data_IF_098806438188
#
_entry.id   IF_098806438188
#
_cell.length_a   1.000
_cell.length_b   1.000
_cell.length_c   1.000
_cell.angle_alpha   90.00
_cell.angle_beta   90.00
_cell.angle_gamma   90.00
#
_symmetry.space_group_name_H-M   'P 1'
#
loop_
_entity.id
_entity.type
_entity.pdbx_description
1 polymer ?
#
# COMPACT_ATOMS: atom_id res chain seq x y z
N UNK A 1 35.53 9.95 35.26
CA UNK A 1 34.71 10.34 35.03
C UNK A 1 34.07 9.78 33.81
N UNK A 2 32.78 8.94 33.17
CA UNK A 2 32.35 8.36 32.77
C UNK A 2 31.39 9.53 31.78
N UNK A 3 31.21 8.70 30.32
CA UNK A 3 29.94 9.49 29.78
C UNK A 3 30.31 10.55 28.49
N UNK A 4 29.94 9.74 27.13
CA UNK A 4 29.90 9.33 26.26
C UNK A 4 29.21 9.85 24.81
N UNK A 5 30.09 9.19 23.72
CA UNK A 5 30.20 10.69 22.46
C UNK A 5 28.73 9.20 22.07
N UNK A 6 27.81 10.68 21.36
CA UNK A 6 26.13 10.18 20.40
C UNK A 6 26.74 10.05 19.70
N UNK A 7 26.23 8.97 18.83
CA UNK A 7 26.18 8.66 17.42
C UNK A 7 25.29 8.93 16.92
N UNK A 8 24.98 9.51 15.67
CA UNK A 8 24.32 10.42 15.23
C UNK A 8 23.94 9.31 13.97
N UNK A 9 22.63 8.42 13.64
CA UNK A 9 22.29 8.18 12.79
C UNK A 9 21.17 8.80 11.75
N UNK A 10 21.98 8.67 10.67
CA UNK A 10 21.29 9.50 9.36
C UNK A 10 20.63 8.03 8.51
N UNK A 11 18.94 8.31 8.85
CA UNK A 11 18.18 7.58 7.81
C UNK A 11 18.48 7.84 6.48
N UNK A 12 18.58 7.32 5.74
CA UNK A 12 18.50 7.47 4.39
C UNK A 12 17.12 6.32 3.86
N UNK A 13 16.22 7.26 3.41
CA UNK A 13 14.89 6.53 3.02
C UNK A 13 15.12 6.57 1.45
N UNK A 14 15.19 5.24 1.10
CA UNK A 14 15.29 4.85 -0.19
C UNK A 14 14.02 4.77 -0.98
N UNK A 15 13.85 5.78 -1.99
CA UNK A 15 12.76 5.85 -2.88
C UNK A 15 12.52 4.16 -3.83
N UNK A 16 11.93 3.39 -3.61
CA UNK A 16 11.51 2.38 -4.48
C UNK A 16 10.35 2.74 -5.55
N UNK A 17 10.58 3.10 -6.49
CA UNK A 17 9.36 3.32 -7.64
C UNK A 17 9.21 1.82 -7.97
N UNK A 18 7.91 1.83 -7.22
CA UNK A 18 7.39 -0.19 -8.01
C UNK A 18 6.60 0.54 -9.38
N UNK A 19 6.66 -0.62 -10.58
CA UNK A 19 6.88 -0.55 -11.79
C UNK A 19 5.78 -1.31 -11.84
N UNK A 20 4.32 -1.33 -11.78
CA UNK A 20 2.89 -1.72 -11.97
C UNK A 20 3.18 -2.74 -12.87
N UNK A 21 3.41 -4.58 -12.55
CA UNK A 21 3.22 -5.23 -13.28
C UNK A 21 1.59 -6.15 -13.27
N UNK A 22 1.16 -5.82 -14.28
CA UNK A 22 -0.38 -5.83 -14.33
C UNK A 22 -0.35 -7.82 -14.86
N UNK A 23 -0.75 -8.62 -13.91
CA UNK A 23 -0.84 -9.77 -14.17
C UNK A 23 -2.05 -10.32 -15.44
N UNK A 24 -1.76 -11.42 -16.81
CA UNK A 24 -2.16 -10.63 -17.54
C UNK A 24 -3.55 -12.30 -17.97
N UNK A 25 -3.57 -12.54 -16.77
CA UNK A 25 -4.82 -13.63 -16.32
C UNK A 25 -5.87 -13.47 -15.38
N UNK A 26 -7.10 -13.73 -15.60
CA UNK A 26 -7.72 -12.89 -14.86
C UNK A 26 -8.70 -13.84 -13.79
N UNK A 27 -7.81 -13.58 -12.45
CA UNK A 27 -8.50 -13.13 -10.87
C UNK A 27 -8.68 -12.10 -11.52
N UNK A 28 -9.79 -11.77 -10.59
CA UNK A 28 -10.19 -9.61 -10.51
C UNK A 28 -9.45 -9.63 -9.65
N UNK A 29 -8.11 -8.60 -9.78
CA UNK A 29 -7.22 -7.99 -8.91
C UNK A 29 -7.75 -6.62 -9.02
N UNK A 30 -8.64 -6.17 -7.32
CA UNK A 30 -8.45 -5.05 -7.43
C UNK A 30 -8.06 -3.96 -6.74
N UNK A 31 -7.71 -2.56 -6.93
CA UNK A 31 -6.96 -1.62 -6.37
C UNK A 31 -7.71 -0.90 -5.92
N UNK A 32 -6.84 -0.71 -4.04
CA UNK A 32 -7.51 -0.33 -3.52
C UNK A 32 -6.20 0.89 -2.44
N UNK A 33 -6.48 2.42 -2.41
CA UNK A 33 -5.43 3.41 -2.26
C UNK A 33 -6.19 4.55 -1.63
N UNK A 34 -5.52 5.22 -1.39
CA UNK A 34 -5.62 7.16 -0.83
C UNK A 34 -5.75 7.93 -2.12
N UNK A 35 -7.24 8.58 -1.79
CA UNK A 35 -7.71 9.50 -2.53
C UNK A 35 -7.87 11.03 -1.54
N UNK A 36 -7.42 11.77 -2.02
CA UNK A 36 -7.61 13.19 -1.08
C UNK A 36 -7.82 14.47 -2.55
N UNK A 37 -8.29 15.63 -1.46
CA UNK A 37 -7.60 17.14 -2.69
C UNK A 37 -7.78 17.87 -0.92
N UNK A 38 -6.43 18.91 -1.27
CA UNK A 38 -6.07 19.51 0.06
C UNK A 38 -6.74 20.81 -0.10
N UNK A 39 -6.84 21.52 0.99
CA UNK A 39 -7.09 23.02 1.03
C UNK A 39 -6.22 24.05 -0.25
N UNK A 40 -4.92 23.61 -0.42
CA UNK A 40 -4.17 24.47 -1.54
C UNK A 40 -4.39 23.46 -2.78
N UNK A 41 -5.75 22.66 -3.39
CA UNK A 41 -5.33 22.07 -4.36
C UNK A 41 -4.56 21.34 -4.70
N UNK A 42 -3.79 20.59 -3.75
CA UNK A 42 -2.85 19.43 -4.05
C UNK A 42 -4.42 18.02 -4.35
N UNK A 43 -3.70 16.78 -5.00
CA UNK A 43 -4.90 16.15 -5.00
C UNK A 43 -4.71 15.09 -6.06
N UNK A 44 -5.49 14.21 -5.13
CA UNK A 44 -5.26 12.04 -6.08
C UNK A 44 -7.17 12.09 -5.84
N UNK A 45 -7.49 12.58 -6.69
CA UNK A 45 -9.41 12.56 -6.63
C UNK A 45 -9.47 11.15 -7.17
N UNK A 46 -8.98 10.39 -7.62
CA UNK A 46 -9.25 9.00 -7.90
C UNK A 46 -7.80 8.03 -7.68
N UNK A 47 -8.39 6.65 -7.72
CA UNK A 47 -6.93 5.83 -7.23
C UNK A 47 -6.66 5.28 -9.10
N UNK A 48 -7.30 5.55 -10.18
CA UNK A 48 -6.86 5.71 -11.39
C UNK A 48 -5.90 6.29 -11.34
N UNK A 49 -5.32 7.52 -11.22
CA UNK A 49 -4.10 8.98 -10.77
C UNK A 49 -2.87 8.01 -10.90
N UNK A 50 -2.42 7.69 -11.52
CA UNK A 50 -0.80 7.80 -11.27
C UNK A 50 0.11 8.37 -10.65
N UNK A 51 -0.69 9.25 -10.51
CA UNK A 51 0.36 10.77 -10.13
C UNK A 51 -0.28 11.70 -9.20
N UNK A 52 0.61 12.11 -7.88
CA UNK A 52 -0.36 12.97 -7.52
C UNK A 52 -0.28 14.66 -8.11
N UNK A 53 -0.62 15.30 -7.88
CA UNK A 53 -1.14 16.56 -8.48
C UNK A 53 -1.45 17.78 -7.78
N UNK A 54 -1.04 18.77 -7.99
CA UNK A 54 -1.46 19.86 -7.60
C UNK A 54 -2.13 21.09 -9.36
N UNK A 55 -2.81 21.89 -8.91
CA UNK A 55 -3.50 23.09 -9.46
C UNK A 55 -2.39 24.39 -9.83
N UNK A 56 -1.77 24.47 -10.87
CA UNK A 56 -1.31 25.69 -11.37
C UNK A 56 -1.92 26.44 -11.72
N UNK A 57 -1.63 27.69 -10.53
CA UNK A 57 -3.05 28.70 -11.27
C UNK A 57 -1.85 29.69 -12.39
N UNK A 58 -1.19 29.28 -12.37
CA UNK A 58 -0.50 30.59 -13.26
C UNK A 58 -0.51 29.46 -15.15
N UNK A 59 -0.05 28.56 -15.01
CA UNK A 59 -0.39 27.45 -16.20
C UNK A 59 -1.86 27.50 -16.60
N UNK A 60 -2.47 27.48 -15.01
CA UNK A 60 -4.22 27.00 -15.68
C UNK A 60 -4.66 25.52 -15.86
N UNK A 61 -3.71 24.97 -15.45
CA UNK A 61 -3.68 23.25 -15.46
C UNK A 61 -2.93 22.78 -14.48
N UNK A 62 -3.24 21.05 -14.72
CA UNK A 62 -2.81 20.37 -13.32
C UNK A 62 -1.22 20.15 -13.64
N UNK A 63 -0.37 20.14 -12.28
CA UNK A 63 1.04 19.76 -12.40
C UNK A 63 1.51 18.42 -11.47
N UNK A 64 2.13 17.43 -11.53
CA UNK A 64 3.15 16.58 -10.84
C UNK A 64 3.79 17.19 -9.65
N UNK A 65 3.45 16.67 -8.46
CA UNK A 65 3.41 17.11 -7.22
C UNK A 65 5.27 16.16 -6.57
N UNK A 66 6.04 16.90 -7.28
CA UNK A 66 7.46 16.48 -6.49
C UNK A 66 7.74 16.24 -5.32
N UNK A 67 7.81 15.21 -5.03
CA UNK A 67 8.99 14.73 -3.51
C UNK A 67 7.83 13.83 -3.03
N UNK A 68 6.04 13.68 -3.34
CA UNK A 68 5.01 12.83 -2.73
C UNK A 68 5.20 11.92 -3.53
N UNK A 69 4.71 10.60 -2.86
CA UNK A 69 4.57 9.21 -3.58
C UNK A 69 3.61 8.63 -2.65
N UNK A 70 2.65 7.23 -3.59
CA UNK A 70 1.74 6.52 -2.88
C UNK A 70 1.99 5.38 -2.34
N UNK A 71 1.47 4.49 -2.10
CA UNK A 71 1.46 3.26 -2.46
C UNK A 71 -0.23 2.77 -2.26
N UNK A 72 -0.83 2.03 -3.38
CA UNK A 72 -2.13 1.29 -2.89
C UNK A 72 -1.86 -0.08 -3.09
N UNK A 73 -2.77 -0.83 -2.31
CA UNK A 73 -3.12 -2.29 -1.96
C UNK A 73 -3.44 -2.96 -3.41
N UNK A 74 -3.05 -3.80 -3.59
CA UNK A 74 -3.82 -4.98 -4.74
C UNK A 74 -3.96 -5.80 -3.94
N UNK A 75 -6.06 -5.97 -4.10
CA UNK A 75 -7.08 -6.82 -3.18
C UNK A 75 -6.97 -7.82 -4.14
N UNK A 76 -6.48 -9.36 -3.80
CA UNK A 76 -6.60 -10.33 -4.41
C UNK A 76 -7.84 -11.31 -3.62
N UNK A 77 -8.49 -10.98 -2.51
CA UNK A 77 -9.20 -11.56 -1.61
C UNK A 77 -9.61 -10.81 -0.07
N UNK A 78 -9.85 -11.48 1.09
CA UNK A 78 -10.12 -11.47 2.06
C UNK A 78 -8.84 -11.48 2.95
N UNK A 79 -8.46 -10.47 3.49
CA UNK A 79 -7.66 -10.54 4.02
C UNK A 79 -7.08 -8.78 4.97
N UNK A 80 -5.92 -8.69 5.35
CA UNK A 80 -5.13 -7.36 5.91
C UNK A 80 -4.38 -6.31 4.77
N UNK A 81 -4.45 -5.07 4.35
CA UNK A 81 -4.04 -4.34 3.25
C UNK A 81 -3.80 -3.41 4.25
N UNK A 82 -2.75 -2.83 3.31
CA UNK A 82 -2.04 -1.37 3.88
C UNK A 82 -2.21 -0.33 2.47
N UNK A 83 -2.25 0.87 2.79
CA UNK A 83 -1.75 1.88 2.06
C UNK A 83 -1.17 3.00 2.34
N UNK A 84 -0.51 3.61 1.69
CA UNK A 84 0.44 5.03 2.42
C UNK A 84 0.05 6.32 1.03
N UNK A 85 0.41 7.05 2.21
CA UNK A 85 0.67 8.47 1.20
C UNK A 85 1.82 9.43 1.78
N UNK A 86 2.73 10.00 1.21
CA UNK A 86 4.01 10.15 1.38
C UNK A 86 4.46 11.65 0.78
N UNK A 87 5.27 12.71 1.82
CA UNK A 87 5.80 13.63 1.15
C UNK A 87 4.52 14.92 0.95
N UNK A 88 3.49 14.81 1.48
CA UNK A 88 2.42 15.45 0.93
C UNK A 88 2.70 16.20 2.46
N UNK A 89 3.25 18.00 1.96
CA UNK A 89 3.34 18.68 3.51
C UNK A 89 1.87 20.18 2.98
N UNK A 90 1.13 19.73 3.21
CA UNK A 90 -0.23 20.76 3.47
C UNK A 90 -0.86 21.30 4.46
N UNK A 91 -1.69 22.17 4.64
CA UNK A 91 -1.93 22.83 5.53
C UNK A 91 -3.64 22.30 6.36
N UNK A 92 -3.84 21.51 5.52
CA UNK A 92 -5.09 20.31 6.12
C UNK A 92 -5.42 19.52 4.42
N UNK A 93 -6.77 19.00 4.77
CA UNK A 93 -7.52 18.40 3.81
C UNK A 93 -8.91 18.96 3.91
N UNK A 94 -9.47 19.00 2.63
CA UNK A 94 -10.77 18.92 2.08
C UNK A 94 -11.59 17.59 2.28
N UNK A 95 -10.94 16.98 1.52
CA UNK A 95 -11.35 15.18 1.57
C UNK A 95 -10.17 14.30 1.61
N UNK A 96 -10.40 13.74 2.29
CA UNK A 96 -9.35 11.87 2.69
C UNK A 96 -10.14 10.68 2.68
N UNK A 97 -9.98 9.82 2.29
CA UNK A 97 -10.76 8.72 1.80
C UNK A 97 -9.67 7.60 1.47
N UNK A 98 -10.00 6.47 2.20
CA UNK A 98 -9.65 5.16 1.54
C UNK A 98 -10.55 4.65 0.33
N UNK A 99 -10.34 4.63 -0.79
CA UNK A 99 -11.00 3.88 -2.12
C UNK A 99 -10.50 3.12 -3.02
N UNK A 100 -11.77 1.92 -3.61
CA UNK A 100 -11.60 0.96 -4.11
C UNK A 100 -11.69 1.09 -5.50
N UNK A 101 -11.62 0.23 -6.64
CA UNK A 101 -12.18 0.13 -7.71
C UNK A 101 -13.31 -1.03 -7.90
N UNK A 102 -13.59 -1.48 -6.15
CA UNK A 102 -14.60 -2.41 -6.31
C UNK A 102 -16.24 -1.91 -6.68
N UNK A 103 -17.02 -2.60 -6.85
CA UNK A 103 -18.41 -2.27 -7.65
C UNK A 103 -19.20 -3.02 -6.30
N UNK A 104 -19.39 -2.59 -4.94
CA UNK A 104 -20.37 -2.88 -4.26
C UNK A 104 -21.52 -3.76 -5.18
N UNK A 105 -22.53 -2.85 -5.97
CA UNK A 105 -23.60 -3.60 -6.89
C UNK A 105 -23.32 -5.22 -7.01
N UNK A 106 -22.10 -5.09 -7.34
CA UNK A 106 -21.57 -6.69 -8.32
C UNK A 106 -21.35 -7.17 -6.82
N UNK A 107 -20.84 -6.67 -5.65
CA UNK A 107 -20.06 -7.63 -4.56
C UNK A 107 -20.66 -6.79 -3.06
N UNK A 108 -21.71 -7.12 -3.16
CA UNK A 108 -22.85 -6.28 -2.07
C UNK A 108 -21.93 -7.16 -0.49
N UNK A 109 -21.37 -8.31 -0.28
CA UNK A 109 -21.04 -8.56 0.88
C UNK A 109 -19.77 -8.04 0.85
N UNK A 110 -18.78 -7.30 0.39
CA UNK A 110 -17.38 -6.73 0.20
C UNK A 110 -17.93 -6.25 2.02
N UNK A 111 -16.78 -5.45 2.21
CA UNK A 111 -16.49 -5.08 3.94
C UNK A 111 -15.19 -4.02 3.92
N UNK A 112 -15.05 -3.15 3.69
CA UNK A 112 -13.90 -2.35 4.45
C UNK A 112 -14.00 -2.14 5.87
N UNK A 113 -12.78 -2.28 6.84
CA UNK A 113 -12.60 -2.02 8.15
C UNK A 113 -11.46 -1.34 7.99
N UNK A 114 -11.02 -0.18 8.59
CA UNK A 114 -9.96 0.31 9.06
C UNK A 114 -9.65 -0.22 10.37
N UNK A 115 -8.00 -0.52 10.82
CA UNK A 115 -7.65 -1.27 11.75
C UNK A 115 -6.74 -0.40 12.73
N UNK A 116 -5.83 0.03 11.47
CA UNK A 116 -5.06 1.46 11.79
C UNK A 116 -4.81 2.57 11.06
N UNK A 117 -4.74 3.54 11.69
CA UNK A 117 -3.87 4.66 11.30
C UNK A 117 -2.41 5.32 11.76
N UNK A 118 -1.68 5.11 10.79
CA UNK A 118 -0.60 6.30 11.52
C UNK A 118 -0.48 7.63 10.47
N UNK A 119 -0.02 8.47 11.04
CA UNK A 119 0.45 10.15 10.83
C UNK A 119 1.78 10.03 11.32
N UNK A 120 2.85 10.37 10.18
CA UNK A 120 4.08 10.80 10.62
C UNK A 120 4.66 9.21 10.71
N UNK A 121 4.18 8.28 10.93
CA UNK A 121 4.48 7.04 11.16
C UNK A 121 4.58 6.69 12.79
N UNK A 122 3.24 7.39 13.37
CA UNK A 122 2.67 7.47 14.72
C UNK A 122 1.22 6.93 14.57
N UNK A 123 1.38 5.82 15.52
CA UNK A 123 -0.52 5.42 15.04
C UNK A 123 -1.17 6.13 15.70
N UNK A 124 -2.67 6.77 15.40
CA UNK A 124 -3.00 7.52 16.06
C UNK A 124 -4.64 6.94 16.25
N UNK A 125 -5.17 7.47 17.57
CA UNK A 125 -6.56 6.95 17.32
C UNK A 125 -7.27 7.72 16.41
N UNK A 126 -8.42 7.15 16.06
CA UNK A 126 -9.42 7.32 15.28
C UNK A 126 -11.09 7.22 15.32
N UNK A 127 -12.01 8.11 14.98
CA UNK A 127 -13.10 7.63 15.44
C UNK A 127 -13.46 6.57 14.45
N UNK A 128 -13.87 5.20 15.05
CA UNK A 128 -14.30 4.07 14.03
C UNK A 128 -15.78 4.57 13.66
N UNK A 129 -16.18 4.87 14.50
CA UNK A 129 -17.92 5.25 14.17
C UNK A 129 -18.10 6.21 13.04
N UNK A 130 -17.17 6.99 13.07
CA UNK A 130 -17.08 7.87 12.06
C UNK A 130 -16.43 7.08 10.54
N UNK A 131 -15.51 6.79 10.86
CA UNK A 131 -14.44 5.86 9.53
C UNK A 131 -15.32 4.65 9.00
N UNK A 132 -16.61 4.35 9.08
CA UNK A 132 -17.70 3.76 8.10
C UNK A 132 -17.44 3.84 6.56
N UNK A 133 -17.63 2.23 6.03
CA UNK A 133 -17.80 2.14 4.65
C UNK A 133 -18.96 3.12 4.05
N UNK A 134 -18.90 4.15 3.18
CA UNK A 134 -19.71 5.01 2.51
C UNK A 134 -21.01 3.99 1.54
N UNK A 135 -22.38 4.19 1.96
CA UNK A 135 -23.01 2.97 0.77
C UNK A 135 -23.19 4.25 -0.45
N UNK A 136 -23.43 4.14 -1.54
CA UNK A 136 -24.31 4.49 -2.82
C UNK A 136 -23.29 5.92 -3.11
N UNK A 137 -21.79 5.46 -2.91
CA UNK A 137 -21.07 6.26 -3.23
C UNK A 137 -20.53 6.21 -4.51
N UNK A 138 -20.74 7.16 -5.62
CA UNK A 138 -20.40 7.03 -6.66
C UNK A 138 -18.94 7.47 -6.98
N UNK A 139 -18.26 6.79 -7.69
CA UNK A 139 -16.58 7.35 -8.52
C UNK A 139 -16.64 6.86 -9.59
N UNK A 140 -15.92 7.84 -10.52
CA UNK A 140 -15.71 7.60 -12.20
C UNK A 140 -14.32 8.35 -12.18
N UNK A 141 -13.55 7.50 -12.81
CA UNK A 141 -12.60 8.34 -13.90
C UNK A 141 -12.40 9.86 -14.19
N UNK A 142 -11.65 10.67 -14.00
CA UNK A 142 -12.03 12.20 -14.55
C UNK A 142 -10.35 12.16 -15.27
N UNK A 143 -10.11 13.53 -16.25
CA UNK A 143 -9.61 14.36 -16.79
C UNK A 143 -8.07 13.03 -16.78
N UNK A 144 -7.50 13.34 -15.31
CA UNK A 144 -6.12 13.10 -15.24
C UNK A 144 -6.13 11.10 -14.84
N UNK A 145 -7.36 10.19 -15.42
CA UNK A 145 -7.27 8.86 -14.55
C UNK A 145 -6.62 8.27 -15.87
N UNK A 146 -5.82 6.97 -15.36
CA UNK A 146 -5.09 6.63 -16.65
C UNK A 146 -6.03 5.01 -17.12
N UNK A 147 -6.80 5.12 -16.40
CA UNK A 147 -7.96 4.09 -16.94
C UNK A 147 -9.26 4.39 -16.73
N UNK A 148 -10.16 4.54 -17.47
CA UNK A 148 -11.63 4.45 -17.02
C UNK A 148 -12.59 3.43 -16.34
N UNK A 149 -13.22 4.14 -15.58
CA UNK A 149 -13.99 3.57 -14.77
C UNK A 149 -15.48 4.12 -14.10
N UNK A 150 -16.75 3.77 -13.96
CA UNK A 150 -17.93 4.36 -13.52
C UNK A 150 -18.39 3.45 -12.91
N UNK A 151 -18.31 3.25 -11.77
CA UNK A 151 -18.45 3.02 -10.66
C UNK A 151 -19.59 3.54 -9.49
N UNK A 152 -20.78 3.25 -9.70
CA UNK A 152 -21.81 3.62 -8.87
C UNK A 152 -22.00 3.55 -7.23
N UNK A 153 -21.41 2.61 -6.82
CA UNK A 153 -21.50 2.24 -5.08
C UNK A 153 -20.27 1.78 -5.06
N UNK A 154 -18.95 2.21 -4.62
CA UNK A 154 -17.83 1.83 -4.47
C UNK A 154 -17.43 1.46 -2.93
N UNK A 155 -16.64 0.56 -2.94
CA UNK A 155 -16.24 0.52 -1.83
C UNK A 155 -14.99 1.39 -1.25
N UNK A 156 -15.46 2.36 -0.68
CA UNK A 156 -14.78 3.59 -0.01
C UNK A 156 -15.42 3.72 1.60
N UNK A 157 -14.28 4.35 2.20
CA UNK A 157 -14.76 5.07 3.78
C UNK A 157 -13.80 6.29 3.50
N UNK A 158 -14.26 7.18 4.16
CA UNK A 158 -14.07 8.54 4.31
C UNK A 158 -13.25 9.01 5.50
N UNK A 159 -12.17 9.15 5.73
CA UNK A 159 -11.16 9.77 6.93
C UNK A 159 -11.77 11.20 7.34
N UNK A 160 -11.57 11.71 6.38
CA UNK A 160 -11.73 13.70 6.28
C UNK A 160 -13.03 14.06 5.23
N UNK A 161 -14.24 14.72 5.33
CA UNK A 161 -14.96 15.12 4.46
C UNK A 161 -15.37 16.57 5.03
N UNK A 162 -14.79 17.87 4.41
CA UNK A 162 -15.35 18.87 5.23
C UNK A 162 -16.68 19.42 4.69
N UNK A 163 -17.03 18.63 3.71
CA UNK A 163 -18.15 19.15 3.32
C UNK A 163 -19.58 18.66 4.14
N UNK A 164 -18.80 17.28 4.41
CA UNK A 164 -19.95 16.57 5.52
C UNK A 164 -19.65 16.91 6.89
N UNK A 165 -19.21 17.81 7.14
CA UNK A 165 -18.38 18.14 8.52
C UNK A 165 -18.11 16.61 9.18
N UNK A 166 -17.21 15.91 8.47
CA UNK A 166 -16.57 14.57 8.79
C UNK A 166 -15.17 14.41 9.04
N UNK A 167 -14.69 14.13 10.18
CA UNK A 167 -13.44 14.06 10.32
C UNK A 167 -12.99 13.07 11.62
N UNK A 168 -12.83 11.31 11.15
CA UNK A 168 -12.40 10.45 11.87
C UNK A 168 -10.99 10.25 12.18
N UNK A 169 -9.92 11.38 12.00
CA UNK A 169 -8.96 11.13 12.01
C UNK A 169 -8.55 13.36 12.15
N UNK A 170 -7.99 13.43 12.92
CA UNK A 170 -7.31 14.82 13.33
C UNK A 170 -6.97 15.41 11.91
N UNK A 171 -7.60 16.64 11.21
CA UNK A 171 -7.60 17.52 10.13
C UNK A 171 -6.73 18.54 10.41
N UNK A 172 -4.85 17.69 10.52
CA UNK A 172 -3.73 19.00 10.45
C UNK A 172 -3.12 18.64 9.42
N UNK A 173 -1.95 19.09 9.69
CA UNK A 173 -0.75 19.08 8.89
C UNK A 173 -0.04 17.79 9.27
N UNK A 174 0.34 16.65 7.97
CA UNK A 174 1.18 15.71 8.39
C UNK A 174 1.47 15.63 6.84
N UNK A 175 3.04 14.92 7.13
CA UNK A 175 4.06 14.43 5.90
C UNK A 175 3.37 13.25 5.38
N UNK A 176 3.07 12.19 6.08
CA UNK A 176 2.84 11.24 5.63
C UNK A 176 1.53 10.31 6.57
N UNK A 177 0.43 9.68 5.61
CA UNK A 177 -0.21 8.76 6.32
C UNK A 177 -0.47 7.27 5.97
N UNK A 178 -0.35 6.79 6.75
CA UNK A 178 -0.76 5.12 6.59
C UNK A 178 -1.98 4.61 7.08
N UNK A 179 -2.68 3.64 6.37
CA UNK A 179 -4.15 3.43 6.58
C UNK A 179 -4.03 1.69 6.26
N UNK A 180 -4.58 0.87 7.54
CA UNK A 180 -4.10 -0.48 7.27
C UNK A 180 -5.60 -0.55 7.75
N UNK A 181 -6.29 -1.80 6.44
CA UNK A 181 -7.60 -1.80 6.66
C UNK A 181 -8.07 -3.78 6.44
N UNK A 182 -8.97 -4.08 6.91
CA UNK A 182 -9.56 -5.38 6.33
C UNK A 182 -10.44 -5.54 5.07
N UNK A 183 -9.81 -6.48 4.17
CA UNK A 183 -11.21 -6.62 3.10
C UNK A 183 -11.81 -7.96 3.58
N UNK A 184 -13.24 -7.94 3.97
CA UNK A 184 -13.98 -9.26 3.81
C UNK A 184 -15.01 -9.07 3.03
N UNK A 185 -15.44 -10.83 2.41
CA UNK A 185 -16.92 -11.24 1.69
C UNK A 185 -16.63 -10.69 -0.10
N UNK A 186 -15.48 -10.54 -0.27
CA UNK A 186 -14.73 -10.99 -1.72
C UNK A 186 -15.05 -12.45 -2.13
N UNK A 187 -14.62 -13.47 -1.04
CA UNK A 187 -14.26 -14.93 -1.75
C UNK A 187 -13.09 -15.03 -1.92
N UNK A 188 -13.04 -16.24 -1.97
CA UNK A 188 -11.81 -16.34 -1.90
C UNK A 188 -11.03 -16.64 -0.81
N UNK A 189 -10.10 -17.31 -0.23
CA UNK A 189 -9.44 -17.85 1.09
C UNK A 189 -8.60 -16.90 0.96
N UNK A 190 -8.17 -16.63 2.49
CA UNK A 190 -7.54 -15.56 3.00
C UNK A 190 -6.00 -15.13 2.27
N UNK A 191 -5.99 -13.84 1.48
CA UNK A 191 -4.74 -13.18 1.27
C UNK A 191 -3.58 -13.46 1.72
N UNK A 192 -2.86 -14.22 0.97
CA UNK A 192 -1.30 -14.62 1.28
C UNK A 192 -0.71 -13.33 2.22
N UNK A 193 -0.09 -13.21 2.56
CA UNK A 193 0.76 -11.88 3.27
C UNK A 193 1.83 -11.89 2.06
N UNK A 194 1.47 -10.09 1.92
CA UNK A 194 2.87 -9.73 0.73
C UNK A 194 4.25 -9.82 1.36
N UNK A 195 5.06 -10.74 1.17
CA UNK A 195 5.58 -11.57 1.08
C UNK A 195 7.35 -11.04 -0.45
N UNK A 196 6.71 -9.89 -0.41
CA UNK A 196 8.04 -8.59 -0.66
C UNK A 196 9.49 -8.86 -0.39
N UNK A 197 9.92 -10.33 -0.04
CA UNK A 197 11.34 -10.69 -0.19
C UNK A 197 11.70 -10.80 -1.40
N UNK A 198 12.63 -9.60 -1.71
CA UNK A 198 13.74 -9.37 -2.59
C UNK A 198 14.54 -10.96 -3.08
N UNK A 199 14.28 -11.51 -3.24
CA UNK A 199 15.27 -12.91 -3.67
C UNK A 199 16.56 -11.88 -3.95
N UNK A 200 17.12 -12.21 -3.37
CA UNK A 200 18.90 -12.28 -3.61
C UNK A 200 19.26 -12.74 -4.74
N UNK A 201 19.34 -12.09 -5.69
CA UNK A 201 20.40 -12.98 -7.05
C UNK A 201 21.69 -13.56 -6.17
N UNK A 202 21.60 -15.03 -6.36
CA UNK A 202 22.39 -15.42 -6.26
C UNK A 202 23.45 -15.59 -8.04
N UNK A 203 24.10 -14.78 -8.03
CA UNK A 203 24.81 -15.08 -9.42
C UNK A 203 26.38 -16.12 -9.47
N UNK A 204 25.71 -17.12 -9.16
CA UNK A 204 26.55 -18.63 -9.69
C UNK A 204 26.30 -19.16 -11.05
N UNK A 205 27.67 -18.99 -11.90
CA UNK A 205 27.60 -19.43 -13.30
C UNK A 205 27.43 -20.61 -13.91
N UNK A 206 26.10 -20.91 -14.40
CA UNK A 206 26.05 -22.39 -15.01
C UNK A 206 26.93 -22.60 -15.93
N UNK A 207 27.52 -23.61 -15.92
CA UNK A 207 28.13 -24.41 -17.17
C UNK A 207 27.31 -25.20 -18.28
N UNK A 208 27.71 -24.84 -19.36
CA UNK A 208 26.57 -25.44 -20.17
C UNK A 208 27.22 -27.20 -20.55
N UNK A 209 26.25 -28.26 -20.02
CA UNK A 209 26.40 -29.53 -20.41
C UNK A 209 24.98 -30.19 -20.80
N UNK A 210 24.56 -30.21 -22.14
CA UNK A 210 23.94 -30.97 -22.78
C UNK A 210 23.90 -32.74 -22.45
N UNK A 211 22.91 -33.07 -22.76
CA UNK A 211 22.28 -34.62 -22.54
C UNK A 211 20.91 -34.88 -23.03
N UNK A 212 19.88 -36.09 -23.58
CA UNK A 212 19.14 -35.53 -24.14
C UNK A 212 18.29 -36.75 -23.31
N UNK A 213 16.86 -36.46 -23.29
CA UNK A 213 15.75 -37.40 -22.65
C UNK A 213 14.71 -37.45 -21.77
N UNK A 214 14.14 -37.05 -22.65
CA UNK A 214 12.72 -37.40 -22.00
C UNK A 214 11.83 -38.74 -22.21
N UNK A 215 11.02 -39.17 -21.44
CA UNK A 215 9.75 -39.20 -21.33
C UNK A 215 9.10 -38.72 -19.79
N UNK A 216 7.69 -37.94 -20.17
CA UNK A 216 6.41 -37.99 -19.11
C UNK A 216 6.32 -38.91 -18.29
N UNK A 217 6.16 -38.43 -16.91
CA UNK A 217 5.38 -39.10 -15.64
C UNK A 217 5.13 -38.45 -15.19
N UNK A 218 3.37 -38.36 -14.77
CA UNK A 218 2.98 -38.38 -13.26
C UNK A 218 2.64 -37.29 -12.57
N UNK A 219 1.40 -37.18 -12.71
CA UNK A 219 0.31 -36.68 -11.09
C UNK A 219 0.86 -36.74 -10.02
N UNK A 220 0.68 -35.86 -8.73
CA UNK A 220 0.02 -35.99 -7.95
C UNK A 220 0.85 -35.51 -6.86
N UNK A 221 0.52 -34.44 -6.12
CA UNK A 221 0.93 -34.55 -4.62
C UNK A 221 2.40 -33.95 -3.37
N UNK A 222 1.50 -32.82 -3.40
CA UNK A 222 1.53 -32.27 -1.77
C UNK A 222 3.12 -32.76 -0.62
N UNK A 223 3.68 -31.81 -0.70
CA UNK A 223 4.79 -31.94 0.48
C UNK A 223 5.73 -30.33 0.57
N UNK A 224 6.06 -29.90 1.75
CA UNK A 224 5.88 -29.60 2.96
C UNK A 224 6.46 -28.35 3.56
N UNK A 225 5.67 -28.69 4.75
CA UNK A 225 6.05 -27.71 5.81
C UNK A 225 7.45 -27.77 6.49
N UNK A 226 8.47 -26.30 5.97
CA UNK A 226 9.65 -26.43 6.94
C UNK A 226 9.63 -24.61 7.12
N UNK A 227 9.57 -25.35 8.57
CA UNK A 227 10.08 -23.65 9.36
C UNK A 227 11.25 -23.52 9.59
N UNK A 228 11.75 -22.11 9.49
CA UNK A 228 13.25 -22.00 9.55
C UNK A 228 13.20 -21.30 10.65
N UNK A 229 14.38 -21.45 11.86
CA UNK A 229 14.08 -20.82 13.19
C UNK A 229 14.69 -19.77 13.44
N UNK A 230 13.92 -18.81 14.12
CA UNK A 230 15.24 -17.30 14.58
C UNK A 230 16.22 -17.73 15.12
N UNK A 231 17.55 -17.90 14.64
CA UNK A 231 18.73 -17.77 15.62
C UNK A 231 19.22 -16.30 16.12
N UNK A 232 18.61 -16.05 17.26
CA UNK A 232 19.21 -15.00 18.57
C UNK A 232 20.81 -15.41 18.76
N UNK A 233 21.98 -14.42 19.06
CA UNK A 233 22.23 -13.80 20.03
C UNK A 233 23.69 -14.67 20.12
N UNK A 234 24.71 -14.19 19.66
CA UNK A 234 25.84 -15.04 20.50
C UNK A 234 27.80 -14.79 20.17
N UNK A 235 28.04 -13.45 20.47
CA UNK A 235 29.25 -13.63 19.91
C UNK A 235 30.22 -14.36 20.83
N UNK A 236 31.14 -15.11 19.66
CA UNK A 236 32.40 -15.96 20.32
C UNK A 236 33.57 -15.33 20.32
N UNK A 237 34.83 -14.62 21.13
CA UNK A 237 35.52 -14.41 21.05
C UNK A 237 36.67 -15.63 21.34
N UNK A 238 37.23 -15.85 19.78
CA UNK A 238 38.48 -17.24 20.11
C UNK A 238 39.74 -16.59 20.11
N UNK A 239 40.21 -16.44 21.74
CA UNK A 239 41.76 -16.37 21.68
C UNK A 239 42.84 -17.13 21.03
N UNK A 240 43.59 -16.65 20.24
CA UNK A 240 44.63 -17.63 19.60
C UNK A 240 45.60 -17.78 20.32
N UNK A 241 45.61 -18.75 20.89
CA UNK A 241 47.40 -19.01 21.74
C UNK A 241 48.52 -18.70 20.82
N UNK A 242 49.31 -18.10 20.68
CA UNK A 242 50.80 -18.58 20.12
C UNK A 242 51.72 -18.75 20.63
N UNK A 243 52.60 -20.41 20.35
CA UNK A 243 53.56 -20.86 21.17
C UNK A 243 54.75 -19.89 21.77
#
# INVERSE_FOLDING_TARGET
MKIRNIVSAAAACAVAAAALVIPTSAEESYVAGITWQSSSYYFRNTIAQSELLYWDNDLGEAAPLEGATFTDANITGDGEYTVTLDGVNDGGWNMLKLESNIDLDATPDVKFEITSVELNGAAVDFDKDAAVMSVDAATKSDDYSDWDFDIKNTARIQLINVYDNLAAIPNDTYESIKVTFTVTGLGGGEAAADDNTAAAEDTAPVETGADKGSPDTGVEGVAALAGIAVVAGGALVISRKRK
#
